data_IF_718208477062
#
_entry.id   IF_718208477062
#
_cell.length_a   1.000
_cell.length_b   1.000
_cell.length_c   1.000
_cell.angle_alpha   90.00
_cell.angle_beta   90.00
_cell.angle_gamma   90.00
#
_symmetry.space_group_name_H-M   'P 1'
#
loop_
_entity.id
_entity.type
_entity.pdbx_description
1 polymer ?
#
# COMPACT_ATOMS: atom_id res chain seq x y z
N UNK A 1 0.20 -25.64 -9.19
CA UNK A 1 -0.67 -25.10 -10.24
C UNK A 1 0.26 -25.20 -11.51
N UNK A 2 1.19 -25.97 -11.51
CA UNK A 2 1.81 -26.07 -13.39
C UNK A 2 2.05 -24.90 -13.99
N UNK A 3 2.29 -23.80 -13.47
CA UNK A 3 2.82 -22.55 -14.19
C UNK A 3 4.44 -22.54 -13.79
N UNK A 4 5.22 -22.11 -14.30
CA UNK A 4 6.42 -21.65 -13.93
C UNK A 4 6.82 -20.53 -13.81
N UNK A 5 6.65 -20.38 -11.95
CA UNK A 5 6.80 -19.23 -11.33
C UNK A 5 8.51 -18.95 -10.82
N UNK A 6 8.85 -17.91 -10.53
CA UNK A 6 10.12 -17.43 -9.98
C UNK A 6 9.88 -16.81 -8.90
N UNK A 7 10.19 -16.86 -7.83
CA UNK A 7 10.09 -16.01 -6.68
C UNK A 7 11.36 -15.43 -6.31
N UNK A 8 11.74 -13.92 -6.38
CA UNK A 8 12.75 -13.52 -6.00
C UNK A 8 12.60 -12.30 -4.76
N UNK A 9 13.93 -12.48 -3.64
CA UNK A 9 13.93 -12.33 -2.60
C UNK A 9 14.29 -10.49 -3.30
N UNK A 10 13.99 -9.34 -3.10
CA UNK A 10 14.48 -7.96 -3.80
C UNK A 10 15.61 -7.30 -2.90
N UNK A 11 15.27 -7.30 -1.75
CA UNK A 11 16.15 -6.57 -0.70
C UNK A 11 14.83 -5.73 -0.24
N UNK A 12 15.25 -4.51 0.70
CA UNK A 12 14.38 -3.31 1.30
C UNK A 12 15.16 -2.39 0.92
N UNK A 13 14.05 -1.23 0.64
CA UNK A 13 14.36 -0.14 -0.19
C UNK A 13 14.91 -0.06 -1.79
N UNK A 14 14.54 1.24 -2.36
CA UNK A 14 14.44 1.33 -4.15
C UNK A 14 15.44 1.09 -4.22
N UNK A 15 16.76 1.08 -3.71
CA UNK A 15 17.86 1.08 -4.61
C UNK A 15 18.27 -0.72 -4.51
N UNK A 16 17.77 -1.16 -3.81
CA UNK A 16 17.92 -2.80 -3.53
C UNK A 16 16.63 -3.59 -5.07
N UNK A 17 15.76 -3.04 -4.58
CA UNK A 17 14.55 -3.61 -5.19
C UNK A 17 14.33 -3.10 -6.69
N UNK A 18 15.33 -1.92 -7.04
CA UNK A 18 15.82 -1.67 -8.69
C UNK A 18 16.88 -2.51 -9.66
N UNK A 19 18.13 -2.64 -8.49
CA UNK A 19 18.93 -3.22 -8.94
C UNK A 19 18.52 -4.73 -9.24
N UNK A 20 17.32 -5.08 -8.20
CA UNK A 20 17.25 -6.85 -8.58
C UNK A 20 15.56 -7.17 -9.53
N UNK A 21 15.23 -5.87 -9.69
CA UNK A 21 14.37 -5.36 -10.81
C UNK A 21 14.96 -5.67 -11.88
N UNK A 22 16.40 -4.89 -12.24
CA UNK A 22 17.09 -4.47 -13.27
C UNK A 22 17.80 -6.12 -13.79
N UNK A 23 18.29 -6.54 -12.65
CA UNK A 23 18.84 -7.84 -13.09
C UNK A 23 17.81 -8.96 -13.40
N UNK A 24 17.04 -9.10 -12.94
CA UNK A 24 15.75 -9.77 -13.58
C UNK A 24 15.07 -9.59 -14.61
N UNK A 25 14.67 -8.11 -15.38
CA UNK A 25 14.73 -7.85 -16.70
C UNK A 25 15.86 -8.22 -17.59
N UNK A 26 16.78 -8.77 -17.23
CA UNK A 26 17.79 -9.02 -18.22
C UNK A 26 17.20 -10.21 -19.02
N UNK A 27 16.20 -11.03 -18.40
CA UNK A 27 15.60 -12.09 -18.95
C UNK A 27 13.83 -11.51 -19.58
N UNK A 28 13.63 -10.50 -19.67
CA UNK A 28 12.30 -9.77 -19.60
C UNK A 28 11.61 -10.53 -21.05
N UNK A 29 12.05 -11.19 -21.94
CA UNK A 29 11.59 -12.43 -23.10
C UNK A 29 11.41 -13.36 -22.17
N UNK A 30 11.49 -13.98 -21.80
CA UNK A 30 10.68 -15.18 -21.20
C UNK A 30 9.60 -14.58 -19.67
N UNK A 31 9.58 -13.86 -19.49
CA UNK A 31 9.01 -13.04 -18.45
C UNK A 31 7.47 -13.04 -19.04
N UNK A 32 6.51 -13.26 -18.54
CA UNK A 32 5.04 -13.01 -18.73
C UNK A 32 4.53 -11.94 -18.77
N UNK A 33 5.12 -11.80 -17.26
CA UNK A 33 4.33 -10.56 -15.62
C UNK A 33 5.18 -10.46 -14.70
N UNK A 34 5.02 -9.54 -14.70
CA UNK A 34 6.01 -9.42 -12.81
C UNK A 34 5.45 -8.68 -11.55
N UNK A 35 5.08 -9.48 -10.55
CA UNK A 35 3.90 -8.87 -9.25
C UNK A 35 5.27 -8.90 -8.25
N UNK A 36 5.02 -7.95 -7.89
CA UNK A 36 5.97 -7.45 -6.99
C UNK A 36 5.24 -7.33 -5.63
N UNK A 37 4.92 -8.27 -4.72
CA UNK A 37 4.12 -8.49 -3.56
C UNK A 37 5.57 -7.98 -2.80
N UNK A 38 4.76 -7.36 -1.62
CA UNK A 38 5.05 -7.14 -0.48
C UNK A 38 4.30 -6.05 1.17
N UNK A 39 4.47 -6.04 1.85
CA UNK A 39 3.94 -5.58 3.59
C UNK A 39 3.75 -4.29 3.64
N UNK A 40 3.45 -3.42 3.87
CA UNK A 40 3.12 -2.14 3.98
C UNK A 40 2.74 -0.75 4.97
N UNK A 41 3.12 0.14 5.91
CA UNK A 41 2.14 0.59 6.55
C UNK A 41 0.98 1.16 5.75
N UNK A 42 -0.27 1.14 5.97
CA UNK A 42 -1.59 2.23 5.46
C UNK A 42 -1.99 3.49 6.36
N UNK A 43 -2.59 4.21 5.76
CA UNK A 43 -3.16 5.24 6.31
C UNK A 43 -4.42 4.60 7.21
N UNK A 44 -4.66 4.93 8.29
CA UNK A 44 -5.62 3.82 8.92
C UNK A 44 -7.45 4.31 8.44
N UNK A 45 -7.40 5.34 7.46
CA UNK A 45 -8.43 5.64 6.71
C UNK A 45 -8.65 6.17 5.53
N UNK A 46 -9.34 6.53 4.68
CA UNK A 46 -9.50 7.12 3.23
C UNK A 46 -9.46 9.02 4.18
N UNK A 47 -8.39 9.55 3.04
CA UNK A 47 -8.88 10.69 3.86
C UNK A 47 -7.91 11.09 4.78
N UNK A 48 -7.31 10.55 5.98
CA UNK A 48 -6.54 9.97 6.86
C UNK A 48 -7.30 10.98 8.12
N UNK A 49 -6.98 10.88 9.57
CA UNK A 49 -7.49 11.49 10.75
C UNK A 49 -7.32 12.74 11.11
N UNK A 50 -6.34 13.36 10.38
CA UNK A 50 -6.28 15.00 10.48
C UNK A 50 -5.49 15.38 9.05
N UNK A 51 -6.01 16.48 8.53
CA UNK A 51 -5.73 17.12 6.97
C UNK A 51 -5.17 18.52 7.15
N UNK A 52 -4.24 19.08 7.07
CA UNK A 52 -3.94 20.54 7.27
C UNK A 52 -3.67 20.82 5.24
N UNK A 53 -3.81 22.50 4.81
CA UNK A 53 -4.38 23.38 5.98
C UNK A 53 -5.45 23.32 6.17
N UNK A 54 -6.48 22.63 5.82
CA UNK A 54 -7.91 22.76 6.34
C UNK A 54 -8.10 22.40 7.64
N UNK A 55 -8.71 21.61 8.12
CA UNK A 55 -9.47 21.44 9.31
C UNK A 55 -8.74 20.66 10.65
N UNK A 56 -7.88 21.41 11.01
CA UNK A 56 -6.90 21.03 12.35
C UNK A 56 -7.50 21.27 13.87
N UNK A 57 -9.02 22.20 13.55
CA UNK A 57 -10.01 22.33 14.91
C UNK A 57 -10.41 21.18 15.12
N UNK A 58 -10.51 20.18 13.95
CA UNK A 58 -11.22 18.66 14.56
C UNK A 58 -10.50 17.48 13.80
N UNK A 59 -10.40 16.39 14.33
CA UNK A 59 -10.03 15.23 13.47
C UNK A 59 -11.02 14.87 12.70
N UNK A 60 -10.93 14.42 11.13
CA UNK A 60 -11.66 14.09 10.18
C UNK A 60 -12.74 13.09 10.74
N UNK A 61 -14.01 13.04 10.85
CA UNK A 61 -14.82 11.64 10.85
C UNK A 61 -14.56 10.51 9.90
N UNK A 62 -14.49 9.16 11.00
CA UNK A 62 -13.87 8.16 9.75
C UNK A 62 -14.86 7.85 9.00
N UNK A 63 -14.57 7.45 7.35
CA UNK A 63 -15.28 6.71 6.48
C UNK A 63 -14.92 5.79 6.13
N UNK A 64 -13.78 5.02 5.72
CA UNK A 64 -13.42 3.61 5.04
C UNK A 64 -12.35 3.76 5.78
N UNK A 65 -11.83 2.77 6.94
CA UNK A 65 -11.04 2.53 7.51
C UNK A 65 -10.55 1.38 6.88
N UNK A 66 -9.16 1.50 7.72
CA UNK A 66 -7.95 0.10 6.57
C UNK A 66 -8.50 -0.77 8.07
N UNK A 67 -8.10 -1.88 7.37
CA UNK A 67 -7.66 -3.08 8.43
C UNK A 67 -6.24 -3.85 7.93
N UNK A 68 -5.94 -4.38 9.19
CA UNK A 68 -4.33 -5.16 9.44
C UNK A 68 -4.83 -6.39 7.99
N UNK A 69 -4.17 -6.41 7.09
CA UNK A 69 -4.32 -7.66 6.06
C UNK A 69 -4.89 -7.19 4.71
N UNK A 70 -5.52 -5.58 4.58
CA UNK A 70 -6.20 -5.43 3.52
C UNK A 70 -5.07 -5.13 2.86
N UNK A 71 -5.28 -5.62 0.86
CA UNK A 71 -4.44 -5.44 -0.25
C UNK A 71 -4.59 -4.03 -0.76
N UNK A 72 -3.72 -3.67 -1.11
CA UNK A 72 -3.99 -2.59 -2.40
C UNK A 72 -3.49 -3.38 -3.49
N UNK A 73 -3.82 -2.94 -4.42
CA UNK A 73 -3.07 -3.54 -6.01
C UNK A 73 -3.26 -2.18 -6.93
N UNK A 74 -1.50 -1.62 -7.43
CA UNK A 74 -1.79 -0.89 -8.31
C UNK A 74 -0.26 -1.06 -8.51
N UNK A 75 -0.37 -0.50 -10.12
CA UNK A 75 0.96 -0.48 -10.98
C UNK A 75 1.92 1.20 -10.96
N UNK A 76 1.15 2.24 -9.99
CA UNK A 76 1.50 3.24 -9.67
C UNK A 76 2.49 3.55 -8.58
N UNK A 77 3.48 3.79 -8.46
CA UNK A 77 4.46 4.27 -7.52
C UNK A 77 4.79 5.68 -7.17
N UNK A 78 5.08 6.29 -6.21
CA UNK A 78 5.44 7.79 -5.71
C UNK A 78 6.52 7.59 -4.65
N UNK A 79 7.42 8.89 -5.27
CA UNK A 79 8.39 9.53 -4.34
C UNK A 79 8.33 10.40 -3.53
N UNK A 80 8.79 10.17 -2.11
CA UNK A 80 8.22 11.09 -1.18
C UNK A 80 9.52 12.19 -1.28
N UNK A 81 10.89 11.03 -1.31
CA UNK A 81 11.90 11.94 -0.99
C UNK A 81 12.28 12.64 -1.67
N UNK A 82 11.86 12.64 -2.91
CA UNK A 82 11.76 13.90 -4.25
C UNK A 82 11.47 15.07 -3.30
N UNK A 83 10.84 15.17 -2.37
CA UNK A 83 10.39 16.88 -2.06
C UNK A 83 11.61 17.41 -0.90
N UNK A 84 12.43 16.58 -0.58
CA UNK A 84 13.60 17.19 0.36
C UNK A 84 13.56 17.29 1.76
N UNK A 85 12.38 17.41 2.25
CA UNK A 85 11.89 17.64 3.54
C UNK A 85 12.80 16.72 4.34
N UNK A 86 13.51 17.36 4.42
CA UNK A 86 14.65 17.51 6.09
C UNK A 86 13.70 16.97 7.40
N UNK A 87 13.91 16.37 8.10
CA UNK A 87 13.87 15.89 9.21
C UNK A 87 13.30 17.40 10.12
N UNK A 88 14.36 18.19 9.91
CA UNK A 88 14.04 19.21 10.66
C UNK A 88 12.44 20.14 10.10
N UNK A 89 12.56 19.88 8.79
CA UNK A 89 10.99 20.76 8.44
C UNK A 89 10.09 19.67 8.48
N UNK A 90 9.90 18.76 8.98
CA UNK A 90 8.94 17.74 9.29
C UNK A 90 8.71 17.57 10.62
N UNK A 91 9.64 17.95 11.21
CA UNK A 91 9.60 18.87 12.65
C UNK A 91 9.04 20.21 12.88
N UNK A 92 8.99 21.05 11.39
CA UNK A 92 8.45 22.52 11.71
C UNK A 92 6.95 22.47 12.02
N UNK A 93 6.59 22.75 13.30
CA UNK A 93 5.35 22.88 13.78
C UNK A 93 5.62 21.89 14.95
N UNK A 94 6.33 21.21 15.44
CA UNK A 94 6.36 19.74 16.24
C UNK A 94 5.91 20.78 18.27
N UNK A 95 5.53 20.33 18.61
CA UNK A 95 4.33 19.26 18.72
C UNK A 95 3.05 18.72 18.37
N UNK A 96 3.25 19.96 17.23
CA UNK A 96 1.75 19.68 16.35
C UNK A 96 1.90 18.92 14.96
N UNK A 97 0.96 18.02 15.18
CA UNK A 97 1.18 17.02 14.18
C UNK A 97 0.04 17.17 12.67
N UNK A 98 -0.86 18.78 12.68
CA UNK A 98 -1.73 18.98 12.00
C UNK A 98 -1.03 20.06 11.29
N UNK A 99 0.10 19.70 10.84
CA UNK A 99 0.90 20.62 10.11
C UNK A 99 1.22 20.06 9.00
N UNK A 100 1.28 20.99 8.11
CA UNK A 100 2.05 20.36 6.48
C UNK A 100 3.29 21.22 6.43
N UNK A 101 4.41 19.91 6.32
CA UNK A 101 5.89 20.46 6.35
C UNK A 101 6.23 21.56 4.98
N UNK A 102 7.16 21.84 5.35
CA UNK A 102 7.75 22.84 4.47
C UNK A 102 8.03 21.74 3.24
N UNK A 103 7.81 22.44 2.14
CA UNK A 103 8.61 21.50 0.96
C UNK A 103 9.34 22.27 0.22
N UNK A 104 10.71 21.47 0.06
CA UNK A 104 11.37 22.41 -1.15
C UNK A 104 11.11 21.92 -2.77
N UNK A 105 11.90 22.54 -3.36
CA UNK A 105 12.36 22.10 -4.90
C UNK A 105 12.95 21.18 -4.92
N UNK A 106 13.06 19.81 -5.68
CA UNK A 106 12.32 19.70 -7.27
C UNK A 106 11.65 18.55 -7.78
N UNK A 107 10.63 18.98 -9.28
CA UNK A 107 10.78 17.94 -9.58
C UNK A 107 11.47 16.96 -10.05
N UNK A 108 12.73 16.85 -9.96
CA UNK A 108 13.56 16.01 -10.82
C UNK A 108 14.77 15.86 -9.40
N UNK A 109 15.25 14.78 -8.63
CA UNK A 109 15.72 14.52 -7.94
C UNK A 109 16.76 13.16 -8.77
N UNK A 110 18.35 13.79 -9.16
CA UNK A 110 19.06 12.89 -10.10
C UNK A 110 19.58 12.00 -9.37
N UNK A 111 19.33 11.73 -7.90
CA UNK A 111 19.83 10.61 -6.92
C UNK A 111 18.53 9.64 -7.24
N UNK A 112 17.64 9.67 -7.43
CA UNK A 112 16.23 8.66 -7.49
C UNK A 112 15.76 8.46 -8.80
N UNK A 113 16.34 8.22 -9.48
CA UNK A 113 15.88 8.28 -11.37
C UNK A 113 15.52 9.76 -11.92
N UNK A 114 15.39 10.35 -11.50
CA UNK A 114 15.18 11.94 -11.90
C UNK A 114 13.15 12.00 -12.08
N UNK A 115 12.44 11.11 -11.63
CA UNK A 115 11.24 11.13 -11.23
C UNK A 115 10.64 10.94 -10.07
N UNK A 116 9.42 11.39 -10.19
CA UNK A 116 8.75 11.41 -8.67
C UNK A 116 7.93 11.12 -8.60
N UNK A 117 7.30 10.81 -9.93
CA UNK A 117 5.92 10.04 -9.66
C UNK A 117 5.62 9.26 -10.70
N UNK A 118 5.49 8.24 -10.52
CA UNK A 118 5.30 6.81 -11.67
C UNK A 118 3.72 6.76 -12.00
N UNK A 119 3.32 7.77 -12.61
CA UNK A 119 1.82 7.17 -12.64
C UNK A 119 1.63 6.74 -14.25
N UNK A 120 2.99 6.63 -15.09
CA UNK A 120 2.48 6.09 -16.39
C UNK A 120 2.89 4.43 -16.59
N UNK A 121 1.61 3.47 -17.52
CA UNK A 121 1.38 2.68 -17.05
C UNK A 121 0.76 2.36 -19.11
N UNK A 122 1.31 0.68 -19.32
CA UNK A 122 0.71 0.27 -19.99
C UNK A 122 -0.97 -0.66 -19.96
N UNK A 123 -1.79 -0.59 -20.98
CA UNK A 123 -3.07 -1.24 -21.17
C UNK A 123 -2.64 -2.43 -20.33
N UNK A 124 -1.60 -3.42 -20.57
CA UNK A 124 -1.31 -4.70 -20.19
C UNK A 124 -1.06 -4.89 -18.54
N UNK A 125 -0.19 -3.40 -17.91
CA UNK A 125 -0.31 -3.22 -16.66
C UNK A 125 -1.70 -3.39 -15.88
N UNK A 126 -2.87 -2.57 -16.31
CA UNK A 126 -3.83 -2.32 -16.06
C UNK A 126 -4.37 -3.80 -16.19
N UNK A 127 -4.42 -4.16 -17.00
CA UNK A 127 -5.13 -5.90 -17.18
C UNK A 127 -4.36 -6.94 -15.91
N UNK A 128 -3.36 -6.85 -15.77
CA UNK A 128 -2.65 -7.77 -15.14
C UNK A 128 -3.08 -7.27 -13.81
N UNK A 129 -3.43 -6.00 -13.20
CA UNK A 129 -3.72 -5.48 -11.82
C UNK A 129 -5.80 -5.79 -12.14
N UNK A 130 -6.45 -5.34 -13.05
CA UNK A 130 -7.89 -6.28 -13.00
C UNK A 130 -7.31 -8.07 -12.87
N UNK A 131 -6.52 -8.53 -13.64
CA UNK A 131 -6.82 -9.90 -13.07
C UNK A 131 -6.67 -10.37 -11.63
N UNK A 132 -6.11 -10.00 -10.91
CA UNK A 132 -5.71 -9.73 -9.57
C UNK A 132 -6.97 -9.38 -8.52
N UNK A 133 -7.16 -7.95 -9.45
CA UNK A 133 -8.70 -7.67 -8.03
C UNK A 133 -9.50 -8.68 -8.93
N UNK A 134 -10.21 -9.27 -10.08
CA UNK A 134 -11.02 -10.46 -10.23
C UNK A 134 -10.50 -11.58 -9.38
N UNK A 135 -9.62 -12.04 -9.17
CA UNK A 135 -8.59 -13.01 -8.46
C UNK A 135 -9.56 -13.02 -6.78
N UNK A 136 -9.14 -11.51 -6.84
CA UNK A 136 -9.77 -11.14 -5.01
C UNK A 136 -11.51 -11.41 -4.70
N UNK A 137 -11.40 -11.03 -6.02
CA UNK A 137 -13.76 -11.26 -5.74
C UNK A 137 -14.25 -12.17 -5.95
N UNK A 138 -12.94 -13.45 -6.25
CA UNK A 138 -13.60 -14.76 -6.87
C UNK A 138 -14.08 -15.32 -5.44
N UNK A 139 -15.03 -16.42 -5.20
CA UNK A 139 -15.45 -17.04 -4.43
C UNK A 139 -14.12 -18.45 -3.78
N UNK A 140 -13.14 -18.89 -4.51
CA UNK A 140 -12.38 -19.20 -4.14
C UNK A 140 -10.91 -18.35 -3.06
N UNK A 141 -11.06 -17.25 -3.70
CA UNK A 141 -10.16 -15.96 -2.37
C UNK A 141 -11.00 -15.70 -1.21
N UNK A 142 -12.36 -15.81 -1.18
CA UNK A 142 -13.20 -15.84 -0.13
C UNK A 142 -12.70 -16.87 0.82
N UNK A 143 -13.24 -17.94 0.11
CA UNK A 143 -13.26 -19.40 1.02
C UNK A 143 -11.90 -19.76 1.63
N UNK A 144 -10.71 -19.16 0.49
CA UNK A 144 -9.03 -18.97 1.27
C UNK A 144 -8.71 -18.26 2.56
N UNK A 145 -9.27 -16.77 2.25
CA UNK A 145 -9.40 -16.25 3.37
C UNK A 145 -10.03 -16.22 4.72
N UNK A 146 -11.29 -16.86 4.47
CA UNK A 146 -12.06 -17.21 5.76
C UNK A 146 -10.98 -18.47 6.90
N UNK A 147 -10.07 -19.17 6.29
CA UNK A 147 -9.26 -19.84 7.50
C UNK A 147 -8.26 -18.83 7.89
N UNK A 148 -8.45 -17.88 7.82
CA UNK A 148 -7.40 -16.80 8.72
C UNK A 148 -8.19 -16.13 9.56
N UNK A 149 -9.24 -15.97 9.69
CA UNK A 149 -10.35 -15.26 10.62
C UNK A 149 -10.13 -15.69 12.04
N UNK A 150 -9.63 -16.74 12.22
CA UNK A 150 -9.38 -17.51 14.03
C UNK A 150 -7.96 -16.79 14.04
N UNK A 151 -7.16 -16.58 13.40
CA UNK A 151 -6.18 -16.54 13.16
C UNK A 151 -6.28 -14.88 13.58
N UNK A 152 -6.64 -13.93 12.94
CA UNK A 152 -6.92 -12.47 13.19
C UNK A 152 -7.39 -12.01 14.24
N UNK A 153 -8.80 -13.02 14.54
CA UNK A 153 -9.23 -12.79 15.73
C UNK A 153 -8.86 -13.19 17.03
N UNK A 154 -7.85 -13.89 16.99
CA UNK A 154 -7.02 -14.32 18.41
C UNK A 154 -5.79 -12.97 18.30
N UNK A 155 -4.80 -12.65 17.26
CA UNK A 155 -4.05 -12.30 16.96
C UNK A 155 -4.09 -10.69 16.30
N UNK A 156 -4.75 -10.42 15.86
CA UNK A 156 -4.63 -9.09 14.86
C UNK A 156 -5.93 -7.74 15.49
N UNK A 157 -6.84 -8.23 15.66
CA UNK A 157 -8.10 -7.85 17.09
C UNK A 157 -8.19 -7.09 17.73
N UNK A 158 -6.78 -8.37 18.87
CA UNK A 158 -7.09 -7.01 19.75
C UNK A 158 -5.79 -5.70 19.64
N UNK A 159 -4.84 -6.18 18.47
CA UNK A 159 -4.27 -4.69 18.31
C UNK A 159 -5.06 -3.68 17.85
N UNK A 160 -5.78 -4.08 16.81
CA UNK A 160 -6.64 -2.92 16.07
C UNK A 160 -7.60 -2.27 17.07
N UNK A 161 -8.05 -3.01 18.16
CA UNK A 161 -9.37 -2.59 18.88
C UNK A 161 -8.53 -1.94 19.93
N UNK A 162 -7.27 -1.93 20.43
CA UNK A 162 -6.42 -0.83 21.65
C UNK A 162 -6.46 0.29 20.48
N UNK A 163 -5.74 0.16 19.36
CA UNK A 163 -5.19 1.10 18.63
C UNK A 163 -6.31 2.46 18.10
N UNK A 164 -7.68 1.18 17.85
CA UNK A 164 -8.87 2.55 17.59
C UNK A 164 -9.85 2.77 18.88
N UNK A 165 -9.57 2.32 19.80
CA UNK A 165 -9.86 2.85 21.02
C UNK A 165 -9.29 3.65 21.35
N UNK A 166 -7.47 3.93 21.54
CA UNK A 166 -6.72 5.04 21.90
C UNK A 166 -7.04 6.50 20.31
N UNK A 167 -7.29 5.88 19.10
CA UNK A 167 -7.81 6.98 18.44
C UNK A 167 -9.20 7.77 18.23
N UNK A 168 -10.41 6.62 18.85
CA UNK A 168 -11.03 7.01 19.41
C UNK A 168 -11.30 8.25 20.40
N UNK A 169 -10.83 7.88 21.65
CA UNK A 169 -10.18 8.46 22.74
C UNK A 169 -9.79 9.59 22.41
N UNK A 170 -9.03 9.97 21.69
CA UNK A 170 -7.73 11.52 21.01
C UNK A 170 -8.68 11.93 20.26
N UNK A 171 -9.58 11.38 19.82
CA UNK A 171 -10.25 12.23 18.69
C UNK A 171 -11.20 12.71 18.66
N UNK A 172 -12.00 12.44 20.18
CA UNK A 172 -13.73 12.32 20.00
C UNK A 172 -14.67 11.78 18.81
N UNK A 173 -14.35 10.99 17.68
CA UNK A 173 -14.59 10.21 16.59
C UNK A 173 -15.18 8.77 17.30
N UNK A 174 -16.08 7.78 16.86
CA UNK A 174 -16.40 6.50 17.18
C UNK A 174 -15.90 6.14 15.91
N UNK A 175 -15.20 4.84 15.69
CA UNK A 175 -14.59 3.94 14.83
C UNK A 175 -14.97 2.55 15.15
N UNK A 176 -15.70 2.21 14.10
CA UNK A 176 -16.74 1.09 14.26
C UNK A 176 -15.73 0.15 13.70
N UNK A 177 -15.09 -0.94 14.31
CA UNK A 177 -14.60 -2.30 13.29
C UNK A 177 -15.75 -3.47 13.16
N UNK A 178 -15.73 -3.48 11.95
CA UNK A 178 -16.46 -4.69 11.87
C UNK A 178 -16.26 -5.75 11.94
N UNK A 179 -16.67 -6.78 11.98
CA UNK A 179 -16.52 -8.15 12.15
C UNK A 179 -15.57 -8.58 10.88
N UNK A 180 -14.66 -8.99 10.88
CA UNK A 180 -13.53 -9.43 9.67
C UNK A 180 -14.06 -10.72 9.05
N UNK A 181 -14.61 -9.72 7.89
CA UNK A 181 -14.97 -11.22 6.78
C UNK A 181 -14.04 -11.60 5.41
N UNK A 182 -12.24 -11.06 5.83
CA UNK A 182 -11.62 -11.22 5.08
C UNK A 182 -10.72 -9.52 4.40
N UNK A 183 -9.67 -9.30 4.07
CA UNK A 183 -9.06 -8.24 3.66
C UNK A 183 -9.94 -7.41 2.47
N UNK A 184 -9.59 -6.02 3.12
CA UNK A 184 -10.30 -4.97 2.25
C UNK A 184 -9.28 -4.74 1.09
N UNK A 185 -10.24 -4.86 -0.51
CA UNK A 185 -9.09 -4.01 -1.35
C UNK A 185 -9.29 -2.81 -1.68
N UNK A 186 -8.12 -2.14 -2.09
CA UNK A 186 -7.85 -0.74 -2.17
C UNK A 186 -7.37 -1.46 -3.64
N UNK A 187 -8.20 -0.65 -4.71
CA UNK A 187 -7.68 -0.89 -6.26
C UNK A 187 -6.90 0.14 -6.59
N UNK A 188 -6.42 0.18 -8.01
CA UNK A 188 -5.29 1.27 -8.41
C UNK A 188 -5.77 2.74 -8.71
N UNK A 189 -7.74 2.99 -8.06
CA UNK A 189 -8.19 4.19 -8.54
C UNK A 189 -8.24 4.76 -7.30
N UNK A 190 -7.74 4.02 -6.05
CA UNK A 190 -7.23 4.91 -4.58
C UNK A 190 -6.27 4.60 -4.02
N UNK A 191 -5.75 4.03 -4.52
CA UNK A 191 -4.49 3.05 -4.25
C UNK A 191 -3.27 3.52 -5.00
N UNK A 192 -1.90 4.46 -4.29
CA UNK A 192 -0.38 4.25 -5.00
C UNK A 192 0.68 3.92 -3.47
N UNK A 193 1.29 2.96 -4.55
CA UNK A 193 2.29 3.03 -3.25
C UNK A 193 3.48 4.29 -3.09
N UNK A 194 3.49 4.63 -1.83
CA UNK A 194 4.47 5.80 -1.44
C UNK A 194 5.60 5.01 -1.26
N UNK A 195 6.62 5.58 -1.71
CA UNK A 195 8.25 5.18 -1.34
C UNK A 195 8.32 6.38 -0.29
N UNK A 196 8.67 5.68 1.14
CA UNK A 196 9.68 6.66 2.23
C UNK A 196 10.45 5.99 2.68
N UNK A 197 11.79 6.52 2.48
CA UNK A 197 13.18 6.21 3.69
C UNK A 197 12.86 6.21 4.86
N UNK A 198 11.91 6.95 5.22
CA UNK A 198 11.47 7.06 6.97
C UNK A 198 10.02 6.38 6.64
N UNK A 199 10.21 5.08 7.19
CA UNK A 199 8.76 4.15 7.54
C UNK A 199 8.50 4.48 9.11
N UNK A 200 7.04 4.48 8.93
CA UNK A 200 6.26 5.52 9.92
C UNK A 200 6.43 6.48 10.03
N UNK A 201 6.45 8.03 9.49
CA UNK A 201 6.79 9.46 9.31
C UNK A 201 6.07 10.43 9.95
N UNK A 202 4.57 9.52 10.60
CA UNK A 202 3.47 10.25 11.36
C UNK A 202 2.33 11.09 10.45
N UNK A 203 1.56 11.75 11.20
CA UNK A 203 0.64 12.41 10.59
C UNK A 203 0.76 13.55 9.07
N UNK A 204 2.06 14.57 9.36
CA UNK A 204 2.52 15.22 8.56
C UNK A 204 2.58 14.70 7.20
N UNK A 205 3.44 13.25 7.26
CA UNK A 205 3.63 12.94 6.16
C UNK A 205 2.87 11.89 5.58
N UNK A 206 1.72 11.46 6.01
CA UNK A 206 0.48 10.72 5.95
C UNK A 206 -0.49 11.83 4.87
N UNK A 207 -0.25 13.40 5.49
CA UNK A 207 -1.23 13.89 4.45
C UNK A 207 -0.81 14.35 3.35
N UNK A 208 1.04 14.32 3.25
CA UNK A 208 1.71 14.56 2.27
C UNK A 208 1.34 13.76 1.54
N UNK A 209 1.54 12.33 1.77
CA UNK A 209 1.96 11.37 1.20
C UNK A 209 0.56 10.77 0.28
N UNK A 210 -0.33 11.21 0.88
CA UNK A 210 -2.00 11.24 0.15
C UNK A 210 -2.37 12.49 -0.87
N UNK A 211 -1.59 13.07 -0.66
CA UNK A 211 -1.77 14.66 -1.59
C UNK A 211 -0.64 13.69 -2.59
N UNK A 212 0.33 13.65 -2.75
CA UNK A 212 0.70 12.78 -3.85
C UNK A 212 0.47 11.40 -4.27
N UNK A 213 -0.20 10.90 -3.45
CA UNK A 213 -1.06 9.63 -4.01
C UNK A 213 -2.35 10.37 -5.26
N UNK A 214 -3.24 11.32 -4.48
CA UNK A 214 -3.97 12.00 -5.25
C UNK A 214 -3.96 12.72 -6.58
N UNK A 215 -2.47 13.02 -6.77
CA UNK A 215 -1.80 14.12 -8.00
C UNK A 215 -1.56 12.34 -8.81
N UNK A 216 -1.00 12.13 -8.42
CA UNK A 216 -0.50 10.73 -9.08
C UNK A 216 -2.03 10.25 -9.71
N UNK A 217 -2.92 9.30 -9.02
CA UNK A 217 -4.04 8.61 -9.92
C UNK A 217 -4.80 9.99 -11.11
N UNK A 218 -4.92 10.67 -10.41
CA UNK A 218 -5.23 12.14 -11.47
C UNK A 218 -4.58 12.45 -12.75
N UNK A 219 -2.80 12.13 -12.52
CA UNK A 219 -2.01 12.28 -13.73
C UNK A 219 -1.93 10.63 -14.61
N UNK A 220 -2.52 9.40 -13.91
CA UNK A 220 -2.92 8.59 -14.25
C UNK A 220 -4.27 8.27 -15.01
N UNK A 221 -5.05 9.03 -14.31
CA UNK A 221 -6.31 9.07 -15.12
C UNK A 221 -7.07 10.36 -14.97
N UNK A 222 -6.32 10.88 -16.10
CA UNK A 222 -6.91 12.15 -17.02
C UNK A 222 -8.16 12.49 -17.41
N UNK A 223 -8.98 11.41 -17.28
CA UNK A 223 -10.70 11.38 -16.93
C UNK A 223 -11.18 11.35 -16.22
N UNK A 224 -10.65 10.80 -14.60
CA UNK A 224 -11.36 10.56 -13.70
C UNK A 224 -12.18 11.27 -12.70
N UNK A 225 -11.91 12.72 -12.83
CA UNK A 225 -12.03 14.23 -11.90
C UNK A 225 -11.44 14.43 -11.27
N UNK A 226 -11.37 15.19 -10.44
CA UNK A 226 -10.60 15.78 -9.42
C UNK A 226 -10.56 15.17 -7.98
N UNK A 227 -9.22 14.60 -7.93
CA UNK A 227 -9.30 13.72 -6.48
C UNK A 227 -8.45 14.81 -5.68
N UNK A 228 -8.39 14.42 -4.30
CA UNK A 228 -7.64 14.90 -3.54
C UNK A 228 -7.22 14.33 -2.18
N UNK A 229 -6.07 14.79 -1.13
CA UNK A 229 -5.89 14.11 -0.32
C UNK A 229 -6.70 13.42 0.69
N UNK A 230 -8.20 13.98 0.69
CA UNK A 230 -9.30 13.40 1.82
C UNK A 230 -10.13 12.08 0.79
N UNK A 231 -9.66 12.00 -0.58
CA UNK A 231 -10.72 10.57 -1.86
C UNK A 231 -9.53 9.20 -1.52
N UNK A 232 -8.50 9.65 -1.09
CA UNK A 232 -7.18 8.18 -1.43
C UNK A 232 -6.78 7.86 0.02
N UNK A 233 -6.10 6.35 -0.11
CA UNK A 233 -5.50 6.04 1.29
C UNK A 233 -4.05 5.95 0.57
N UNK A 234 -2.81 6.30 1.73
CA UNK A 234 -1.61 6.08 1.46
C UNK A 234 -1.31 4.63 1.38
N UNK A 235 -0.62 4.05 0.85
CA UNK A 235 0.35 2.56 1.23
C UNK A 235 1.70 3.11 1.27
N UNK A 236 2.37 2.88 2.48
CA UNK A 236 3.70 2.92 2.23
C UNK A 236 4.89 2.11 2.75
N UNK A 237 5.11 2.38 1.12
CA UNK A 237 6.63 0.63 1.27
C UNK A 237 7.60 1.74 1.02
N UNK A 238 8.62 1.05 0.96
CA UNK A 238 10.14 1.73 -0.07
C UNK A 238 10.71 0.81 -1.12
N UNK A 239 10.18 -0.05 -2.06
CA UNK A 239 10.42 -0.40 -2.85
C UNK A 239 10.12 -0.41 -4.40
N UNK A 240 8.17 0.32 -4.53
CA UNK A 240 7.89 0.57 -5.46
C UNK A 240 8.62 1.48 -6.71
N UNK A 241 8.83 2.63 -6.38
CA UNK A 241 9.20 3.45 -7.04
C UNK A 241 11.10 2.86 -7.72
N UNK A 242 12.28 2.24 -7.20
CA UNK A 242 12.70 1.29 -7.79
C UNK A 242 12.16 0.43 -8.99
N UNK A 243 11.29 -0.43 -8.16
CA UNK A 243 10.75 -1.47 -9.26
C UNK A 243 10.17 -0.27 -10.56
N UNK A 244 9.43 0.61 -10.27
CA UNK A 244 8.62 1.16 -11.37
C UNK A 244 9.64 1.90 -12.48
N UNK A 245 10.80 2.22 -11.71
CA UNK A 245 11.99 2.99 -12.41
C UNK A 245 12.38 1.90 -13.52
N UNK A 246 12.81 0.79 -13.20
CA UNK A 246 13.75 -0.36 -13.40
C UNK A 246 12.69 -0.70 -15.03
N UNK A 247 10.98 -1.13 -14.35
CA UNK A 247 10.02 -1.40 -15.65
C UNK A 247 10.31 -0.48 -16.91
N UNK A 248 9.93 0.84 -16.09
CA UNK A 248 10.03 2.18 -17.23
C UNK A 248 10.92 2.18 -18.19
N UNK A 249 12.11 2.14 -17.74
CA UNK A 249 13.18 2.42 -18.25
C UNK A 249 13.33 1.09 -19.39
N UNK A 250 13.35 -0.27 -18.53
CA UNK A 250 12.74 -1.67 -19.84
C UNK A 250 12.20 -1.28 -20.78
N UNK A 251 10.25 -0.97 -20.79
CA UNK A 251 9.55 -0.11 -21.53
C UNK A 251 9.98 0.82 -22.49
N UNK A 252 10.54 1.46 -22.27
CA UNK A 252 11.14 2.52 -23.32
C UNK A 252 12.71 1.96 -24.34
N UNK A 253 13.22 0.92 -23.22
CA UNK A 253 14.20 0.71 -24.25
C UNK A 253 13.51 -0.70 -25.22
N UNK A 254 12.33 -1.27 -24.98
CA UNK A 254 11.53 -2.51 -25.79
C UNK A 254 10.91 -1.70 -26.77
N UNK A 255 9.93 -0.36 -26.44
CA UNK A 255 9.36 -0.16 -26.94
C UNK A 255 8.23 -0.28 -26.51
N UNK A 256 6.95 -0.90 -26.74
CA UNK A 256 5.27 -0.90 -26.33
C UNK A 256 5.57 -2.07 -25.84
N UNK A 257 5.79 -3.29 -26.08
CA UNK A 257 6.26 -4.24 -25.29
C UNK A 257 6.60 -4.98 -24.26
N UNK A 258 6.78 -4.02 -23.20
CA UNK A 258 7.27 -4.42 -21.93
C UNK A 258 6.64 -5.40 -21.04
N UNK A 259 7.43 -5.50 -19.74
CA UNK A 259 6.85 -6.48 -19.15
C UNK A 259 5.50 -6.04 -18.37
N UNK A 260 4.45 -6.56 -17.98
CA UNK A 260 3.40 -5.77 -17.62
C UNK A 260 3.64 -6.56 -16.14
N UNK A 261 3.57 -5.04 -14.84
CA UNK A 261 3.82 -5.40 -13.93
C UNK A 261 2.65 -4.83 -12.78
N UNK A 262 2.49 -5.03 -11.58
CA UNK A 262 1.74 -4.68 -10.38
C UNK A 262 2.51 -4.82 -9.23
N UNK A 263 1.89 -3.48 -8.24
CA UNK A 263 2.50 -3.61 -6.78
C UNK A 263 1.35 -4.58 -6.36
N UNK A 264 1.24 -5.46 -5.14
CA UNK A 264 0.66 -5.98 -4.37
C UNK A 264 1.10 -5.82 -3.01
N UNK A 265 0.60 -4.67 -1.94
CA UNK A 265 0.85 -4.25 -0.76
C UNK A 265 0.16 -4.53 -0.01
N UNK A 266 -0.01 -5.79 1.42
CA UNK A 266 -0.78 -5.82 2.42
C UNK A 266 -0.58 -5.10 3.53
N UNK A 267 -1.49 -4.37 4.06
CA UNK A 267 -0.91 -3.77 5.41
C UNK A 267 -0.99 -4.45 6.42
N UNK A 268 0.91 -4.12 7.39
CA UNK A 268 1.24 -4.56 8.27
C UNK A 268 0.98 -3.79 9.33
N UNK A 269 1.09 -2.80 9.38
CA UNK A 269 0.49 -1.68 10.25
C UNK A 269 0.00 -0.23 9.79
N UNK A 270 -0.28 0.94 10.99
CA UNK A 270 -1.21 1.81 10.53
C UNK A 270 0.58 2.72 10.36
N UNK A 271 0.65 3.83 8.91
CA UNK A 271 1.37 4.78 9.10
C UNK A 271 1.84 5.62 9.96
N UNK A 272 1.20 5.44 11.10
CA UNK A 272 1.32 6.65 12.23
C UNK A 272 0.34 5.89 13.37
N UNK A 273 1.19 6.10 14.36
CA UNK A 273 0.11 5.76 16.34
C UNK A 273 -1.09 6.90 16.46
N UNK A 274 -1.95 6.26 17.24
CA UNK A 274 -3.03 7.12 17.58
C UNK A 274 -2.49 8.68 18.25
N UNK A 275 -3.69 9.89 17.70
CA UNK A 275 -3.46 10.54 17.50
C UNK A 275 -4.45 11.59 19.04
N UNK A 276 -4.32 12.48 19.89
CA UNK A 276 -5.08 13.22 20.53
C UNK A 276 -4.77 14.69 20.88
N UNK A 277 -6.20 15.66 20.97
CA UNK A 277 -5.46 16.92 20.97
C UNK A 277 -4.39 16.99 22.61
N UNK A 278 -3.95 17.96 22.42
CA UNK A 278 -2.88 18.62 23.69
C UNK A 278 -4.00 19.06 24.84
N UNK A 279 -3.33 19.32 26.02
CA UNK A 279 -3.85 19.68 26.98
C UNK A 279 -4.86 20.99 26.69
N UNK A 280 -4.08 22.07 26.22
CA UNK A 280 -4.48 23.28 25.69
C UNK A 280 -5.68 23.45 25.11
N UNK A 281 -5.85 22.39 24.13
CA UNK A 281 -6.35 22.12 22.91
C UNK A 281 -5.71 22.51 21.58
N UNK A 282 -5.01 23.17 21.82
CA UNK A 282 -4.29 23.79 20.52
C UNK A 282 -3.62 22.95 19.45
N UNK A 283 -3.22 22.35 19.65
CA UNK A 283 -2.28 21.23 18.93
C UNK A 283 -2.96 19.76 18.94
N UNK A 284 -2.54 19.19 17.87
CA UNK A 284 -2.38 17.66 17.67
C UNK A 284 -1.03 17.19 18.27
N UNK A 285 -1.17 16.06 19.01
CA UNK A 285 -0.38 15.24 19.60
C UNK A 285 -0.30 13.65 19.45
N UNK A 286 1.39 12.68 19.53
CA UNK A 286 0.84 11.14 19.79
C UNK A 286 0.10 11.20 20.48
N UNK A 287 -0.80 10.50 21.14
CA UNK A 287 -1.33 9.52 22.02
C UNK A 287 -0.56 9.05 22.38
N UNK A 288 0.24 9.13 24.18
CA UNK A 288 0.88 8.40 24.91
C UNK A 288 -0.44 6.92 25.13
N UNK A 289 -0.10 5.78 24.05
CA UNK A 289 -1.13 4.77 24.36
C UNK A 289 -0.01 3.77 24.65
N UNK A 290 -0.47 2.82 25.70
CA UNK A 290 -0.47 1.10 25.44
C UNK A 290 -0.15 0.36 24.09
N UNK A 291 -0.74 0.75 23.66
CA UNK A 291 -0.74 -0.30 22.07
C UNK A 291 0.26 -0.73 22.21
N UNK A 292 -0.03 -2.20 21.81
CA UNK A 292 1.14 -3.08 21.83
C UNK A 292 1.79 -3.30 20.55
N UNK A 293 3.34 -3.10 20.52
CA UNK A 293 3.80 -3.91 19.11
C UNK A 293 3.69 -4.59 18.44
N UNK A 294 2.93 -4.88 17.40
CA UNK A 294 2.66 -5.93 16.46
C UNK A 294 3.24 -6.12 15.27
N UNK A 295 4.11 -5.84 14.83
CA UNK A 295 5.34 -5.93 14.14
C UNK A 295 5.06 -7.23 13.35
N UNK A 296 6.00 -7.80 14.03
CA UNK A 296 5.91 -9.96 13.56
C UNK A 296 4.52 -10.45 13.34
N UNK A 297 3.39 -9.91 13.99
CA UNK A 297 2.55 -10.78 13.54
C UNK A 297 1.44 -9.76 12.79
N UNK A 298 1.20 -8.88 12.53
CA UNK A 298 0.87 -8.16 11.38
C UNK A 298 1.91 -8.18 10.25
N UNK A 299 2.95 -8.36 9.93
CA UNK A 299 3.61 -8.50 8.77
C UNK A 299 3.43 -10.27 8.15
N UNK A 300 3.54 -11.10 9.28
CA UNK A 300 2.89 -12.82 9.06
C UNK A 300 1.63 -12.48 8.13
N UNK A 301 0.62 -11.32 9.26
CA UNK A 301 -1.21 -12.02 8.75
C UNK A 301 -0.94 -11.20 7.32
N UNK A 302 -0.48 -9.74 7.05
CA UNK A 302 -0.02 -9.22 5.17
C UNK A 302 0.19 -9.87 4.31
N UNK A 303 1.23 -10.84 4.73
CA UNK A 303 2.21 -11.62 3.88
C UNK A 303 1.00 -13.34 3.76
N UNK A 304 0.30 -13.15 4.33
CA UNK A 304 -0.89 -14.38 3.98
C UNK A 304 -1.61 -13.61 3.33
N UNK A 305 -2.37 -12.40 3.30
CA UNK A 305 -3.16 -12.01 2.65
C UNK A 305 -2.98 -11.86 1.32
N UNK A 306 -2.00 -11.14 1.15
CA UNK A 306 -1.19 -11.00 0.21
C UNK A 306 -0.72 -11.73 -1.10
N UNK A 307 -0.36 -13.02 -0.19
CA UNK A 307 0.23 -14.08 -1.02
C UNK A 307 -1.15 -15.14 -1.26
N UNK A 308 -2.30 -15.01 -0.66
CA UNK A 308 -3.60 -15.79 -0.94
C UNK A 308 -3.89 -14.62 -2.13
N UNK A 309 -3.53 -13.73 -2.42
CA UNK A 309 -4.52 -12.81 -3.77
C UNK A 309 -3.62 -13.23 -4.58
N UNK A 310 -2.43 -13.36 -5.01
CA UNK A 310 -1.82 -13.84 -5.53
C UNK A 310 -1.66 -15.28 -6.24
N UNK A 311 -1.82 -16.60 -5.04
CA UNK A 311 -1.90 -17.92 -5.60
C UNK A 311 -3.47 -18.33 -6.01
N UNK A 312 -4.57 -16.63 -5.79
CA UNK A 312 -6.24 -17.07 -6.32
C UNK A 312 -5.68 -16.90 -7.44
N UNK A 313 -4.98 -15.75 -7.83
CA UNK A 313 -4.64 -15.54 -9.34
C UNK A 313 -3.84 -16.68 -10.04
N UNK A 314 -2.84 -17.29 -9.89
CA UNK A 314 -2.59 -18.28 -10.26
C UNK A 314 -2.88 -20.11 -10.64
N UNK A 315 -4.25 -19.67 -9.14
CA UNK A 315 -5.06 -20.97 -9.34
C UNK A 315 -5.81 -20.77 -10.36
N UNK A 316 -6.54 -19.20 -10.97
CA UNK A 316 -7.18 -19.06 -11.74
C UNK A 316 -7.37 -19.46 -13.04
N UNK A 317 -5.91 -19.13 -13.14
CA UNK A 317 -4.78 -18.93 -14.52
C UNK A 317 -4.52 -20.57 -15.18
N UNK A 318 -4.39 -21.12 -14.30
CA UNK A 318 -3.69 -22.68 -14.00
C UNK A 318 -5.48 -23.57 -14.07
N UNK A 319 -6.70 -23.31 -13.48
CA UNK A 319 -7.96 -23.97 -13.83
C UNK A 319 -8.48 -23.64 -15.48
N UNK A 320 -8.33 -22.00 -15.87
CA UNK A 320 -8.51 -21.64 -17.29
C UNK A 320 -8.04 -22.32 -18.64
N UNK A 321 -6.81 -23.12 -17.93
CA UNK A 321 -5.89 -23.62 -19.23
C UNK A 321 -5.76 -25.40 -18.72
N UNK A 322 -6.63 -25.51 -17.88
CA UNK A 322 -6.45 -27.46 -17.15
C UNK A 322 -7.48 -28.44 -17.87
N UNK A 323 -7.44 -29.18 -18.83
CA UNK A 323 -8.07 -30.20 -18.74
C UNK A 323 -8.58 -31.08 -18.01
N UNK A 324 -10.07 -31.06 -17.88
CA UNK A 324 -10.84 -31.66 -16.88
C UNK A 324 -10.03 -32.94 -15.51
N UNK A 325 -9.30 -33.92 -16.21
CA UNK A 325 -8.65 -34.30 -15.04
C UNK A 325 -7.46 -33.60 -14.88
N UNK A 326 -6.85 -32.66 -14.79
CA UNK A 326 -5.79 -31.44 -13.73
C UNK A 326 -6.32 -30.61 -13.05
N UNK A 327 -7.36 -30.73 -12.68
CA UNK A 327 -7.78 -29.63 -11.43
C UNK A 327 -7.65 -29.84 -10.26
N UNK A 328 -7.24 -31.14 -9.96
CA UNK A 328 -6.20 -31.14 -8.67
C UNK A 328 -4.95 -30.43 -8.54
N UNK A 329 -4.45 -30.43 -9.74
CA UNK A 329 -3.04 -29.88 -9.60
C UNK A 329 -3.14 -28.16 -9.71
N UNK A 330 -4.47 -27.62 -9.74
CA UNK A 330 -4.49 -25.92 -9.18
C UNK A 330 -5.03 -25.92 -8.26
N UNK A 331 -5.01 -26.72 -7.15
CA UNK A 331 -4.99 -26.51 -6.00
C UNK A 331 -3.98 -25.30 -5.05
N UNK A 332 -4.17 -24.70 -3.96
CA UNK A 332 -3.40 -23.95 -3.54
C UNK A 332 -4.12 -24.07 -1.68
N UNK A 333 -3.16 -24.36 -0.35
CA UNK A 333 -3.19 -23.77 0.47
C UNK A 333 -3.27 -22.59 1.02
N UNK A 334 -3.98 -22.00 1.67
CA UNK A 334 -3.43 -20.33 2.30
C UNK A 334 -2.63 -20.86 3.56
N UNK A 335 -1.51 -19.56 3.99
CA UNK A 335 -0.78 -19.81 4.71
C UNK A 335 -1.53 -19.71 5.59
N UNK A 336 -1.36 -20.11 6.82
CA UNK A 336 -1.62 -20.32 8.38
C UNK A 336 -1.25 -19.63 9.03
N UNK A 337 -1.83 -18.59 9.97
CA UNK A 337 -1.47 -17.22 10.59
C UNK A 337 -1.55 -18.14 12.22
#
# INVERSE_FOLDING_TARGET
MGQSVVVITSGIDSVAAALCTQEVLQCASQIRSFIYVGTSGFSSQVGGVLNAPGSCAAANPPTRLARLGDIAVTPYAVNWNCKLADWTDQCTGAPDLCTYPAEGAGPKDQSLYGECIFSAHTQADLQLADELLQATASSAFTSSVKTLAAGFNRTILPYETAYFAAMSNGTGNTYDLPAWEGPGIWNYTEAVEADSQFFYSGVPWDMVARNYTAQTLMLANSSGGAMTQYDVITVAAMEGVGVAAAMQQQQAISGTSGVPYVFVRANSDYTYGPVKRAADGRAWVPAKSAVPANNTLGYKFAIATSSTAVLTMLQRRCLASASAGALDLCRFSPLQV
#
